data_IF_929976704842
#
_entry.id   IF_929976704842
#
_cell.length_a   1.000
_cell.length_b   1.000
_cell.length_c   1.000
_cell.angle_alpha   90.00
_cell.angle_beta   90.00
_cell.angle_gamma   90.00
#
_symmetry.space_group_name_H-M   'P 1'
#
loop_
_entity.id
_entity.type
_entity.pdbx_description
1 polymer ?
#
# COMPACT_ATOMS: atom_id res chain seq x y z
N UNK A 1 -6.55 16.48 18.99
CA UNK A 1 -7.23 14.92 19.03
C UNK A 1 -7.68 14.73 17.33
N UNK A 2 -6.80 13.81 16.48
CA UNK A 2 -7.24 13.92 15.15
C UNK A 2 -8.79 13.19 15.40
N UNK A 3 -9.23 13.87 14.92
CA UNK A 3 -10.59 12.93 14.27
C UNK A 3 -10.42 11.21 14.08
N UNK A 4 -10.42 10.12 14.57
CA UNK A 4 -10.54 9.33 14.27
C UNK A 4 -10.64 8.35 12.49
N UNK A 5 -11.90 8.98 12.09
CA UNK A 5 -12.21 8.72 10.90
C UNK A 5 -11.09 9.47 9.88
N UNK A 6 -10.76 10.71 9.74
CA UNK A 6 -9.69 11.69 9.31
C UNK A 6 -8.46 10.65 9.02
N UNK A 7 -8.51 10.46 10.39
CA UNK A 7 -6.79 9.40 10.19
C UNK A 7 -6.85 8.39 9.24
N UNK A 8 -7.77 7.52 9.42
CA UNK A 8 -7.79 6.09 9.05
C UNK A 8 -8.20 5.78 7.63
N UNK A 9 -8.94 7.13 7.38
CA UNK A 9 -8.94 7.09 5.98
C UNK A 9 -7.75 7.46 5.15
N UNK A 10 -6.66 8.72 5.76
CA UNK A 10 -5.15 9.06 5.08
C UNK A 10 -4.89 7.51 5.46
N UNK A 11 -4.65 7.06 6.06
CA UNK A 11 -3.62 5.92 6.75
C UNK A 11 -4.39 4.80 5.54
N UNK A 12 -5.69 4.88 5.27
CA UNK A 12 -6.29 3.54 4.07
C UNK A 12 -6.09 4.02 2.75
N UNK A 13 -5.73 5.30 2.30
CA UNK A 13 -5.70 6.04 1.36
C UNK A 13 -4.07 5.49 1.07
N UNK A 14 -3.28 5.75 1.59
CA UNK A 14 -1.90 5.27 1.69
C UNK A 14 -1.66 3.98 1.06
N UNK A 15 -2.70 3.11 1.94
CA UNK A 15 -2.44 1.91 1.94
C UNK A 15 -3.20 0.86 0.42
N UNK A 16 -3.72 1.90 -0.21
CA UNK A 16 -4.55 1.64 -1.64
C UNK A 16 -3.95 2.57 -3.02
N UNK A 17 -2.97 3.49 -2.35
CA UNK A 17 -2.41 3.98 -3.64
C UNK A 17 -0.54 2.67 -3.62
N UNK A 18 -0.41 2.58 -2.18
CA UNK A 18 0.99 2.01 -2.52
C UNK A 18 0.33 0.64 -3.34
N UNK A 19 -0.71 -0.09 -3.39
CA UNK A 19 -1.18 -1.64 -3.83
C UNK A 19 -1.16 -1.13 -5.15
N UNK A 20 -2.03 0.10 -5.72
CA UNK A 20 -2.13 0.54 -6.83
C UNK A 20 -0.95 0.39 -7.60
N UNK A 21 0.00 0.99 -6.71
CA UNK A 21 1.46 1.41 -7.55
C UNK A 21 2.16 0.07 -7.99
N UNK A 22 2.17 -0.54 -6.77
CA UNK A 22 2.64 -2.13 -7.02
C UNK A 22 1.72 -2.98 -8.19
N UNK A 23 0.75 -3.01 -8.24
CA UNK A 23 0.34 -3.28 -9.55
C UNK A 23 0.42 -2.91 -10.92
N UNK A 24 0.68 -1.57 -10.99
CA UNK A 24 1.12 -0.75 -12.15
C UNK A 24 2.52 -1.61 -12.58
N UNK A 25 3.50 -1.49 -11.47
CA UNK A 25 4.54 -1.70 -11.73
C UNK A 25 4.80 -3.28 -12.23
N UNK A 26 4.12 -3.83 -11.91
CA UNK A 26 3.81 -5.61 -12.22
C UNK A 26 3.28 -5.18 -13.68
N UNK A 27 2.50 -4.50 -14.01
CA UNK A 27 1.95 -4.73 -15.27
C UNK A 27 2.88 -4.14 -16.30
N UNK A 28 3.21 -3.07 -16.05
CA UNK A 28 5.05 -2.49 -16.85
C UNK A 28 5.73 -3.45 -17.00
N UNK A 29 6.32 -4.40 -15.95
CA UNK A 29 7.29 -5.73 -16.29
C UNK A 29 6.44 -6.64 -16.97
N UNK A 30 5.38 -6.67 -17.25
CA UNK A 30 4.59 -7.75 -18.19
C UNK A 30 3.84 -9.19 -17.28
N UNK A 31 3.96 -8.56 -15.66
CA UNK A 31 2.90 -9.55 -15.07
C UNK A 31 1.73 -9.48 -15.34
N UNK A 32 1.17 -10.17 -15.28
CA UNK A 32 -0.68 -10.37 -15.33
C UNK A 32 -1.24 -9.81 -14.02
N UNK A 33 -0.85 -10.13 -13.04
CA UNK A 33 -1.09 -9.53 -11.80
C UNK A 33 -0.73 -8.37 -10.57
N UNK A 34 0.31 -8.11 -11.36
CA UNK A 34 1.26 -6.87 -10.94
C UNK A 34 2.36 -7.44 -9.99
N UNK A 35 3.31 -6.96 -9.29
CA UNK A 35 4.18 -7.13 -8.54
C UNK A 35 3.88 -8.55 -6.90
N UNK A 36 4.19 -9.08 -6.87
CA UNK A 36 4.14 -9.61 -5.23
C UNK A 36 4.87 -8.83 -4.47
N UNK A 37 4.54 -8.56 -3.05
CA UNK A 37 5.42 -7.67 -1.67
C UNK A 37 6.76 -8.33 -2.01
N UNK A 38 6.97 -9.25 -2.38
CA UNK A 38 8.47 -10.11 -1.81
C UNK A 38 9.08 -9.62 -3.49
N UNK A 39 8.34 -9.51 -4.44
CA UNK A 39 9.54 -8.84 -5.70
C UNK A 39 9.84 -7.66 -5.51
N UNK A 40 8.40 -6.70 -4.86
CA UNK A 40 9.11 -5.56 -4.47
C UNK A 40 10.46 -5.36 -3.28
N UNK A 41 10.01 -6.05 -1.96
CA UNK A 41 11.25 -6.32 -1.30
C UNK A 41 12.71 -6.74 -1.76
N UNK A 42 12.76 -7.67 -2.72
CA UNK A 42 14.16 -8.16 -2.80
C UNK A 42 14.10 -7.28 -4.04
N UNK A 43 13.34 -6.22 -5.15
CA UNK A 43 14.10 -5.27 -6.02
C UNK A 43 14.81 -4.12 -5.14
N UNK A 44 14.08 -3.27 -3.97
CA UNK A 44 14.21 -2.62 -3.64
C UNK A 44 15.25 -2.78 -2.81
N UNK A 45 15.92 -4.07 -1.82
CA UNK A 45 17.46 -4.03 -0.96
C UNK A 45 17.98 -4.11 -2.52
N UNK A 46 17.76 -4.77 -3.51
CA UNK A 46 18.85 -4.72 -4.22
C UNK A 46 19.24 -3.28 -4.89
N UNK A 47 17.97 -2.18 -4.95
CA UNK A 47 18.52 -1.15 -5.55
C UNK A 47 19.24 -0.30 -4.85
N UNK A 48 18.64 0.25 -3.62
CA UNK A 48 18.78 1.38 -2.24
C UNK A 48 19.50 0.76 -1.45
N UNK A 49 19.93 -1.01 -1.15
CA UNK A 49 20.52 -1.68 -0.07
C UNK A 49 19.97 -0.77 1.14
N UNK A 50 18.33 -1.29 1.21
CA UNK A 50 17.50 -0.86 2.32
C UNK A 50 16.48 -1.88 2.32
N UNK A 51 16.22 -2.66 3.32
CA UNK A 51 14.93 -3.78 3.74
C UNK A 51 13.71 -2.90 3.96
N UNK A 52 12.99 -3.35 2.79
CA UNK A 52 11.80 -3.11 2.86
C UNK A 52 10.53 -4.00 3.17
N UNK A 53 9.51 -3.61 4.08
CA UNK A 53 8.08 -4.62 4.37
C UNK A 53 7.46 -3.82 3.49
N UNK A 54 7.22 -4.74 2.48
CA UNK A 54 6.20 -4.46 1.74
C UNK A 54 4.95 -4.58 2.06
N UNK A 55 4.67 -5.84 2.94
CA UNK A 55 3.35 -6.19 3.37
C UNK A 55 2.98 -5.34 4.66
N UNK A 56 3.96 -4.49 5.39
CA UNK A 56 3.52 -4.12 6.43
C UNK A 56 3.13 -2.39 5.94
N UNK A 57 3.86 -2.03 4.98
CA UNK A 57 4.01 -0.66 4.22
C UNK A 57 2.31 -0.93 3.96
N UNK A 58 1.88 -1.72 2.96
CA UNK A 58 0.47 -1.84 2.55
C UNK A 58 -0.48 -2.70 3.39
N UNK A 59 -0.43 -2.68 4.88
CA UNK A 59 -1.25 -2.97 5.54
C UNK A 59 -1.59 -2.06 7.00
N UNK A 60 -0.41 -1.62 7.40
CA UNK A 60 -0.48 -0.58 8.45
C UNK A 60 0.91 0.85 8.15
N UNK A 61 1.00 1.55 7.19
CA UNK A 61 1.44 2.18 6.47
C UNK A 61 2.10 3.31 8.14
N UNK A 62 3.50 2.90 7.71
CA UNK A 62 4.36 3.80 9.12
C UNK A 62 5.73 3.70 8.55
N UNK A 63 6.09 4.85 7.39
CA UNK A 63 7.53 5.13 7.20
C UNK A 63 7.81 6.38 7.33
N UNK A 64 9.02 6.33 7.31
CA UNK A 64 10.15 8.05 7.40
C UNK A 64 10.19 8.68 6.03
N UNK A 65 10.14 9.80 6.22
CA UNK A 65 10.14 10.41 4.65
C UNK A 65 11.21 9.81 4.06
N UNK A 66 12.34 9.60 4.29
CA UNK A 66 13.53 8.68 3.43
C UNK A 66 12.66 7.58 2.26
N UNK A 67 12.28 6.82 3.00
CA UNK A 67 11.54 5.74 2.86
C UNK A 67 10.47 6.18 1.81
N UNK A 68 9.69 7.10 2.10
CA UNK A 68 8.78 7.80 1.03
C UNK A 68 9.44 8.04 0.07
N UNK A 69 10.43 8.70 -0.04
CA UNK A 69 11.27 9.28 -1.61
C UNK A 69 11.41 8.16 -2.14
N UNK A 70 12.18 7.37 -1.61
CA UNK A 70 12.79 6.10 -1.74
C UNK A 70 11.45 5.14 -2.49
N UNK A 71 10.50 4.98 -1.87
CA UNK A 71 9.18 4.54 -2.96
C UNK A 71 8.77 5.42 -4.30
N UNK A 72 8.75 6.01 -3.68
CA UNK A 72 8.31 7.50 -4.92
C UNK A 72 9.06 7.33 -5.89
N UNK A 73 10.72 7.13 -5.51
CA UNK A 73 11.74 6.74 -6.78
C UNK A 73 11.76 4.85 -7.36
N UNK A 74 11.30 4.63 -6.67
CA UNK A 74 11.01 3.16 -7.23
C UNK A 74 9.71 2.49 -8.33
N UNK A 75 8.99 3.82 -7.95
CA UNK A 75 7.41 3.41 -8.38
C UNK A 75 7.46 4.74 -9.75
N UNK A 76 8.75 5.09 -9.79
CA UNK A 76 8.69 6.16 -10.62
C UNK A 76 7.25 7.46 -10.71
N UNK A 77 7.07 7.76 -9.64
CA UNK A 77 5.99 8.98 -9.09
C UNK A 77 6.39 9.89 -8.72
N UNK A 78 5.90 11.19 -8.90
CA UNK A 78 6.62 12.64 -7.98
C UNK A 78 6.09 12.18 -6.85
N UNK A 79 7.09 12.55 -5.98
CA UNK A 79 6.01 12.84 -4.36
C UNK A 79 4.95 13.53 -4.26
N UNK A 80 4.34 14.71 -5.28
CA UNK A 80 3.38 15.04 -5.51
C UNK A 80 2.33 14.26 -6.16
N UNK A 81 2.28 13.68 -6.91
CA UNK A 81 1.62 12.86 -7.53
C UNK A 81 0.95 11.73 -6.84
N UNK A 82 2.27 11.41 -5.82
CA UNK A 82 1.60 10.15 -4.47
C UNK A 82 0.92 10.54 -3.79
N UNK A 83 0.90 12.29 -3.08
CA UNK A 83 -0.22 12.50 -2.34
C UNK A 83 -1.59 13.03 -3.07
N UNK A 84 -1.00 13.69 -4.57
CA UNK A 84 -2.46 13.94 -4.97
C UNK A 84 -3.26 12.41 -5.53
N UNK A 85 -2.48 11.31 -5.52
CA UNK A 85 -3.52 9.96 -5.49
C UNK A 85 -4.19 9.68 -4.46
N UNK A 86 -3.39 9.72 -3.17
CA UNK A 86 -4.10 9.51 -1.96
C UNK A 86 -4.74 10.50 -1.98
N UNK A 87 -4.67 11.67 -1.90
CA UNK A 87 -6.43 12.76 -1.76
C UNK A 87 -7.31 12.56 -2.54
N UNK A 88 -6.98 11.77 -3.68
CA UNK A 88 -7.99 11.42 -4.66
C UNK A 88 -8.75 10.57 -4.71
N UNK A 89 -8.21 9.55 -3.58
CA UNK A 89 -9.37 8.58 -2.95
C UNK A 89 -10.51 9.08 -1.97
N UNK A 90 -12.12 8.60 -2.80
CA UNK A 90 -13.02 8.91 -2.47
C UNK A 90 -13.20 7.92 -1.34
N UNK A 91 -14.50 8.51 0.02
CA UNK A 91 -15.06 7.80 0.52
C UNK A 91 -15.71 6.65 0.65
N UNK A 92 -16.04 6.08 -0.62
CA UNK A 92 -16.76 4.68 -0.99
C UNK A 92 -16.02 4.00 -1.26
N UNK A 93 -14.20 4.08 -1.90
CA UNK A 93 -13.27 3.25 -2.31
C UNK A 93 -13.03 2.74 -1.27
N UNK A 94 -12.46 3.65 0.04
CA UNK A 94 -12.11 3.40 1.05
C UNK A 94 -13.04 2.76 2.16
N UNK A 95 -14.60 2.99 2.15
CA UNK A 95 -15.07 2.04 2.59
C UNK A 95 -15.21 0.62 2.31
N UNK A 96 -15.67 0.09 0.81
CA UNK A 96 -15.48 -0.98 0.16
C UNK A 96 -14.39 -1.62 0.34
N UNK A 97 -12.88 -1.32 0.48
CA UNK A 97 -11.53 -1.36 0.66
C UNK A 97 -11.66 -1.49 2.29
N UNK A 98 -11.92 -0.99 2.95
CA UNK A 98 -11.85 -1.66 4.90
C UNK A 98 -13.52 -2.67 4.76
N UNK A 99 -14.27 -2.37 4.72
CA UNK A 99 -14.82 -3.90 4.17
C UNK A 99 -14.73 -5.10 4.50
N UNK A 100 -14.31 -5.01 2.62
CA UNK A 100 -13.38 -6.18 2.35
C UNK A 100 -12.21 -6.82 3.34
N UNK A 101 -11.33 -6.01 3.38
CA UNK A 101 -10.44 -5.89 5.05
C UNK A 101 -10.64 -6.92 6.18
N UNK A 102 -11.91 -6.32 6.50
CA UNK A 102 -12.79 -6.98 7.28
C UNK A 102 -13.39 -8.55 7.43
N UNK A 103 -13.85 -8.52 6.23
CA UNK A 103 -14.57 -9.92 5.76
C UNK A 103 -13.08 -11.01 5.28
N UNK A 104 -11.98 -10.30 5.33
CA UNK A 104 -10.52 -11.31 5.20
C UNK A 104 -10.39 -11.31 6.36
N UNK A 105 -10.50 -10.76 7.66
CA UNK A 105 -10.31 -11.05 9.29
C UNK A 105 -11.16 -11.77 9.72
N UNK A 106 -12.52 -11.86 9.09
CA UNK A 106 -13.47 -12.66 9.82
C UNK A 106 -13.52 -14.24 9.18
N UNK A 107 -13.32 -14.13 8.08
CA UNK A 107 -12.92 -15.83 7.57
C UNK A 107 -11.89 -16.58 7.87
N UNK A 108 -10.68 -15.97 8.52
CA UNK A 108 -9.34 -16.13 8.95
C UNK A 108 -9.81 -16.80 10.47
N UNK A 109 -10.98 -15.99 11.06
CA UNK A 109 -11.12 -16.40 12.65
C UNK A 109 -11.74 -17.77 12.35
N UNK A 110 -12.57 -17.64 11.29
CA UNK A 110 -13.74 -19.08 11.68
C UNK A 110 -12.76 -20.16 10.97
N UNK A 111 -12.04 -20.26 10.67
CA UNK A 111 -11.05 -20.68 9.51
C UNK A 111 -10.11 -21.94 11.10
N UNK A 112 -9.86 -21.16 11.60
CA UNK A 112 -8.40 -21.31 12.92
C UNK A 112 -9.81 -22.12 14.40
N UNK A 113 -11.01 -21.87 14.01
CA UNK A 113 -12.16 -22.73 15.34
C UNK A 113 -12.48 -24.14 15.19
N UNK A 114 -12.06 -24.32 13.86
CA UNK A 114 -12.20 -25.81 12.92
C UNK A 114 -11.06 -26.44 12.88
#
# INVERSE_FOLDING_TARGET
>A
MIKDSDYLNFVTSIEIVLKDLRKEKGLSQGKEKGLSQSDVNIEFAQKYDITLNMGRMESHPNFTMTKLYLLCKYFEISLEDFFKRVSNKNQTEIDIFLNEKENRLIKKKHKKSN
#
